data_IF_053280234638
#
_entry.id   IF_053280234638
#
_cell.length_a   1.000
_cell.length_b   1.000
_cell.length_c   1.000
_cell.angle_alpha   90.00
_cell.angle_beta   90.00
_cell.angle_gamma   90.00
#
_symmetry.space_group_name_H-M   'P 1'
#
loop_
_entity.id
_entity.type
_entity.pdbx_description
1 polymer ?
#
# COMPACT_ATOMS: atom_id res chain seq x y z
N UNK A 1 -3.02 -15.78 -5.20
CA UNK A 1 -3.59 -14.88 -4.46
C UNK A 1 -5.15 -14.69 -5.21
N UNK A 2 -6.26 -13.99 -4.16
CA UNK A 2 -7.39 -14.32 -4.93
C UNK A 2 -7.14 -12.28 -6.01
N UNK A 3 -8.59 -13.07 -7.17
CA UNK A 3 -8.25 -11.78 -8.09
C UNK A 3 -9.67 -11.26 -8.17
N UNK A 4 -10.38 -10.29 -7.56
CA UNK A 4 -11.28 -9.27 -7.22
C UNK A 4 -11.62 -8.55 -8.12
N UNK A 5 -12.87 -8.63 -8.46
CA UNK A 5 -13.04 -7.25 -9.08
C UNK A 5 -14.62 -6.35 -8.73
N UNK A 6 -14.44 -5.77 -8.83
CA UNK A 6 -15.69 -4.57 -7.83
C UNK A 6 -15.95 -3.43 -8.49
N UNK A 7 -16.84 -3.68 -9.17
CA UNK A 7 -18.13 -2.93 -10.29
C UNK A 7 -19.60 -2.42 -9.31
N UNK A 8 -19.55 -1.17 -9.21
CA UNK A 8 -21.01 -0.55 -8.78
C UNK A 8 -20.57 0.28 -7.82
N UNK A 9 -21.59 0.61 -7.30
CA UNK A 9 -21.30 1.41 -5.96
C UNK A 9 -20.68 0.53 -4.68
N UNK A 10 -19.61 2.10 -3.49
CA UNK A 10 -18.94 1.04 -2.75
C UNK A 10 -20.04 0.36 -1.83
N UNK A 11 -21.23 -0.01 -1.28
CA UNK A 11 -22.05 -0.38 -0.65
C UNK A 11 -22.06 -1.75 -1.24
N UNK A 12 -22.49 -1.76 -2.60
CA UNK A 12 -22.60 -3.00 -3.60
C UNK A 12 -21.67 -3.87 -3.37
N UNK A 13 -20.62 -3.56 -3.79
CA UNK A 13 -19.45 -4.18 -3.87
C UNK A 13 -19.06 -4.85 -2.20
N UNK A 14 -19.16 -4.14 -1.64
CA UNK A 14 -19.31 -4.22 -0.37
C UNK A 14 -20.37 -5.41 0.44
N UNK A 15 -21.05 -5.53 0.16
CA UNK A 15 -22.14 -6.21 0.44
C UNK A 15 -21.90 -7.55 -0.40
N UNK A 16 -21.66 -7.33 -2.07
CA UNK A 16 -21.47 -9.09 -2.70
C UNK A 16 -19.97 -9.59 -1.79
N UNK A 17 -19.23 -8.84 -1.93
CA UNK A 17 -18.07 -9.10 -0.68
C UNK A 17 -18.04 -9.99 0.42
N UNK A 18 -18.73 -8.90 1.21
CA UNK A 18 -19.11 -9.75 3.12
C UNK A 18 -19.57 -10.73 2.80
N UNK A 19 -20.40 -10.97 1.73
CA UNK A 19 -21.57 -12.04 1.75
C UNK A 19 -20.82 -13.52 0.98
N UNK A 20 -19.91 -13.35 0.01
CA UNK A 20 -19.01 -14.06 -0.58
C UNK A 20 -18.13 -14.86 0.71
N UNK A 21 -17.70 -14.02 1.46
CA UNK A 21 -16.75 -14.51 2.50
C UNK A 21 -17.45 -15.13 3.16
N UNK A 22 -18.99 -14.92 3.89
CA UNK A 22 -20.09 -15.62 4.39
C UNK A 22 -20.13 -16.88 4.19
N UNK A 23 -20.52 -17.06 2.96
CA UNK A 23 -20.80 -18.29 2.24
C UNK A 23 -19.65 -19.02 1.92
N UNK A 24 -18.42 -18.83 2.31
CA UNK A 24 -17.22 -19.45 2.40
C UNK A 24 -16.66 -19.79 3.71
N UNK A 25 -17.71 -19.80 4.45
CA UNK A 25 -17.92 -19.89 6.16
C UNK A 25 -16.95 -19.44 7.11
N UNK A 26 -16.71 -18.04 6.57
CA UNK A 26 -15.60 -17.30 7.23
C UNK A 26 -16.30 -15.72 7.96
N UNK A 27 -16.80 -15.80 9.40
CA UNK A 27 -16.98 -14.13 9.49
C UNK A 27 -15.96 -13.11 9.85
N UNK A 28 -16.05 -11.97 9.47
CA UNK A 28 -15.24 -10.58 9.71
C UNK A 28 -15.68 -10.12 11.75
N UNK A 29 -15.55 -11.05 12.34
CA UNK A 29 -15.48 -10.34 13.61
C UNK A 29 -14.07 -10.57 14.72
N UNK A 30 -13.58 -10.55 13.72
CA UNK A 30 -11.62 -11.21 13.93
C UNK A 30 -10.80 -10.79 13.37
N UNK A 31 -9.56 -10.42 13.58
CA UNK A 31 -8.10 -10.35 13.38
C UNK A 31 -7.16 -11.57 13.27
N UNK A 32 -6.74 -11.86 12.74
CA UNK A 32 -5.40 -12.86 12.81
C UNK A 32 -4.25 -12.42 13.24
N UNK A 33 -4.38 -11.21 13.23
CA UNK A 33 -2.30 -10.24 14.21
C UNK A 33 -2.90 -10.21 15.00
N UNK A 34 -4.43 -9.32 15.96
CA UNK A 34 -4.42 -8.42 16.66
C UNK A 34 -5.90 -9.16 17.34
N UNK A 35 -6.30 -8.93 18.84
CA UNK A 35 -6.88 -8.91 19.42
C UNK A 35 -7.80 -7.59 19.49
N UNK A 36 -9.26 -7.57 18.90
CA UNK A 36 -10.02 -6.19 19.14
C UNK A 36 -10.34 -6.05 20.45
N UNK A 37 -10.03 -4.91 21.12
CA UNK A 37 -10.40 -4.74 22.30
C UNK A 37 -10.90 -3.09 22.82
N UNK A 38 -11.42 -2.71 23.53
CA UNK A 38 -12.21 -2.24 24.82
C UNK A 38 -11.53 -0.54 23.79
N UNK A 39 -10.47 -0.06 23.81
CA UNK A 39 -9.40 1.19 22.89
C UNK A 39 -9.27 0.80 21.47
N UNK A 40 -9.71 -0.24 21.11
CA UNK A 40 -9.67 -0.41 19.88
C UNK A 40 -10.87 -0.03 19.35
N UNK A 41 -12.12 -0.20 19.75
CA UNK A 41 -13.59 0.19 19.38
C UNK A 41 -13.81 1.86 20.41
N UNK A 42 -13.21 2.35 20.58
CA UNK A 42 -13.09 3.59 21.09
C UNK A 42 -12.64 4.63 20.13
N UNK A 43 -11.21 4.31 19.72
CA UNK A 43 -10.42 4.54 18.56
C UNK A 43 -11.11 4.95 17.14
N UNK A 44 -11.58 4.01 17.07
CA UNK A 44 -12.15 3.38 15.96
C UNK A 44 -13.91 4.01 15.46
N UNK A 45 -14.33 4.68 16.81
CA UNK A 45 -15.17 5.79 17.17
C UNK A 45 -15.24 7.05 16.50
N UNK A 46 -13.83 7.58 16.60
CA UNK A 46 -13.11 8.51 17.44
C UNK A 46 -12.74 9.19 15.61
N UNK A 47 -11.92 7.45 14.83
CA UNK A 47 -11.64 7.74 13.80
C UNK A 47 -13.24 8.11 12.40
N UNK A 48 -14.34 6.89 12.89
CA UNK A 48 -15.58 7.57 11.76
C UNK A 48 -15.64 9.05 11.75
N UNK A 49 -15.71 10.08 12.94
CA UNK A 49 -15.74 11.04 12.81
C UNK A 49 -14.65 11.79 11.47
N UNK A 50 -13.65 11.35 11.25
CA UNK A 50 -12.79 11.76 10.32
C UNK A 50 -13.13 11.32 8.65
N UNK A 51 -13.54 9.84 9.01
CA UNK A 51 -13.44 9.73 7.57
C UNK A 51 -15.32 10.14 7.31
N UNK A 52 -16.30 10.46 8.06
CA UNK A 52 -17.74 10.74 7.88
C UNK A 52 -17.37 12.13 6.67
N UNK A 53 -16.15 12.81 7.35
CA UNK A 53 -15.82 14.12 6.59
C UNK A 53 -15.15 14.18 5.39
N UNK A 54 -14.29 13.46 5.58
CA UNK A 54 -13.34 13.55 4.07
C UNK A 54 -13.25 11.86 3.47
N UNK A 55 -13.73 10.66 3.71
CA UNK A 55 -14.20 9.74 2.84
C UNK A 55 -15.67 8.96 3.12
N UNK A 56 -16.85 9.57 2.86
CA UNK A 56 -17.89 8.72 3.53
C UNK A 56 -18.47 7.67 2.59
N UNK A 57 -17.86 7.67 1.41
CA UNK A 57 -17.59 6.78 0.50
C UNK A 57 -17.20 5.13 1.29
N UNK A 58 -16.03 5.43 1.71
CA UNK A 58 -15.25 3.90 1.79
C UNK A 58 -16.47 3.75 3.37
N UNK A 59 -17.32 4.54 4.23
CA UNK A 59 -17.69 3.34 4.98
C UNK A 59 -18.74 3.19 4.55
N UNK A 60 -19.51 3.50 3.52
CA UNK A 60 -20.14 2.67 2.46
C UNK A 60 -19.90 1.33 2.07
N UNK A 61 -18.81 1.32 1.71
CA UNK A 61 -17.93 -0.06 1.43
C UNK A 61 -17.88 -0.83 2.59
N UNK A 62 -17.69 -0.16 3.95
CA UNK A 62 -17.50 -0.91 4.78
C UNK A 62 -18.65 -2.04 5.68
N UNK A 63 -20.01 -0.74 5.54
CA UNK A 63 -21.16 -0.70 5.57
C UNK A 63 -21.84 -1.90 5.36
N UNK A 64 -21.73 -2.08 3.75
CA UNK A 64 -22.26 -3.15 3.10
C UNK A 64 -21.16 -4.50 3.49
N UNK A 65 -19.62 -4.22 3.83
CA UNK A 65 -19.79 -5.60 3.90
C UNK A 65 -19.75 -6.30 4.82
N UNK A 66 -20.08 -5.14 6.25
CA UNK A 66 -20.89 -5.58 7.79
C UNK A 66 -21.97 -6.40 7.85
N UNK A 67 -23.13 -5.84 5.83
CA UNK A 67 -24.73 -6.28 6.28
C UNK A 67 -24.45 -7.82 5.25
N UNK A 68 -23.22 -7.58 3.87
CA UNK A 68 -23.13 -9.16 3.47
C UNK A 68 -22.20 -10.33 4.51
N UNK A 69 -21.94 -9.79 5.34
CA UNK A 69 -20.96 -10.71 6.23
C UNK A 69 -21.97 -11.50 7.49
N UNK A 70 -23.03 -10.64 7.92
CA UNK A 70 -23.89 -10.81 8.89
C UNK A 70 -22.56 -10.31 10.29
N UNK A 71 -21.97 -9.20 10.22
CA UNK A 71 -21.26 -8.81 11.52
C UNK A 71 -21.55 -7.31 12.01
N UNK A 72 -20.95 -6.91 12.79
CA UNK A 72 -21.34 -5.23 13.27
C UNK A 72 -20.77 -4.33 12.41
N UNK A 73 -21.18 -2.88 12.41
CA UNK A 73 -20.15 -2.27 11.04
C UNK A 73 -18.98 -1.60 12.36
N UNK A 74 -19.27 -1.61 13.76
CA UNK A 74 -18.29 -1.12 14.89
C UNK A 74 -17.15 -2.07 14.67
N UNK A 75 -17.49 -3.10 14.85
CA UNK A 75 -16.43 -4.35 14.57
C UNK A 75 -15.55 -4.35 13.74
N UNK A 76 -16.21 -3.93 12.58
CA UNK A 76 -15.34 -4.08 10.81
C UNK A 76 -14.49 -2.30 11.20
N UNK A 77 -15.21 -0.84 11.95
CA UNK A 77 -14.55 -0.15 12.02
C UNK A 77 -13.23 -0.34 13.05
N UNK A 78 -13.53 -1.33 13.99
CA UNK A 78 -12.84 -1.43 14.67
C UNK A 78 -11.36 -2.30 14.52
N UNK A 79 -11.61 -3.37 13.56
CA UNK A 79 -10.47 -3.98 13.28
C UNK A 79 -9.88 -2.96 11.45
N UNK A 80 -10.70 -2.22 11.20
CA UNK A 80 -9.83 -1.79 9.61
C UNK A 80 -9.11 -0.44 10.17
N UNK A 81 -9.50 0.44 10.94
CA UNK A 81 -8.60 1.52 11.58
C UNK A 81 -8.10 1.10 12.41
N UNK A 82 -7.83 0.57 13.11
CA UNK A 82 -6.87 0.18 13.81
C UNK A 82 -5.54 -0.66 13.59
N UNK A 83 -5.73 -1.20 11.92
CA UNK A 83 -5.04 -2.28 11.47
C UNK A 83 -3.50 -1.83 11.51
N UNK A 84 -2.96 -0.53 10.74
CA UNK A 84 -1.69 0.31 10.90
C UNK A 84 -1.79 0.96 11.71
N UNK A 85 -2.04 0.89 12.96
CA UNK A 85 -2.02 1.61 14.23
C UNK A 85 -1.64 0.87 15.49
N UNK A 86 -2.41 -0.32 15.74
CA UNK A 86 -1.98 -0.70 16.83
C UNK A 86 -0.90 -1.70 16.53
N UNK A 87 -1.54 -2.50 15.29
CA UNK A 87 -0.41 -3.93 15.13
C UNK A 87 -0.46 -4.36 13.89
N UNK A 88 0.76 -4.08 13.29
CA UNK A 88 0.96 -4.46 12.21
C UNK A 88 2.28 -5.13 11.94
N UNK A 89 2.72 -6.06 10.93
CA UNK A 89 3.96 -6.41 10.60
C UNK A 89 4.35 -6.17 9.67
N UNK A 90 4.05 -6.28 8.62
CA UNK A 90 4.17 -5.80 7.10
C UNK A 90 5.26 -5.06 6.77
N UNK A 91 6.52 -5.68 5.96
CA UNK A 91 7.20 -5.17 5.36
C UNK A 91 7.83 -4.79 3.95
N UNK A 92 8.43 -4.24 3.05
CA UNK A 92 7.90 -3.63 2.23
C UNK A 92 9.22 -2.58 1.39
N UNK A 93 9.58 -3.13 0.41
CA UNK A 93 10.47 -1.87 -0.20
C UNK A 93 9.89 -1.52 -1.47
N UNK A 94 9.42 -0.22 -2.06
CA UNK A 94 9.42 0.76 -2.88
C UNK A 94 10.44 1.71 -3.53
N UNK A 95 10.39 1.77 -4.51
CA UNK A 95 11.00 2.81 -5.65
C UNK A 95 10.44 2.91 -6.75
N UNK A 96 10.77 4.24 -7.16
CA UNK A 96 10.44 5.07 -8.31
C UNK A 96 11.33 5.05 -9.28
N UNK A 97 11.74 5.30 -10.57
CA UNK A 97 12.48 6.44 -10.95
C UNK A 97 11.61 6.46 -12.55
N UNK A 98 11.81 8.13 -12.59
CA UNK A 98 11.38 8.51 -13.98
C UNK A 98 12.98 9.27 -15.08
N UNK A 99 12.78 8.84 -16.62
CA UNK A 99 13.41 9.22 -17.33
C UNK A 99 12.59 9.88 -18.47
N UNK A 100 13.26 10.44 -19.28
CA UNK A 100 12.28 11.02 -20.64
C UNK A 100 11.64 9.51 -21.09
N UNK A 101 12.14 8.93 -20.90
CA UNK A 101 11.21 6.88 -21.86
C UNK A 101 10.77 6.26 -20.91
N UNK A 102 11.28 5.98 -19.44
CA UNK A 102 10.63 5.40 -18.70
C UNK A 102 10.11 6.02 -17.61
N UNK A 103 8.77 5.83 -16.86
CA UNK A 103 8.68 6.48 -16.03
C UNK A 103 8.04 4.77 -15.11
N UNK A 104 8.97 4.10 -14.64
CA UNK A 104 8.70 3.09 -13.49
C UNK A 104 8.47 2.93 -12.00
N UNK A 105 7.24 2.84 -11.39
CA UNK A 105 6.79 2.51 -9.92
C UNK A 105 7.07 1.21 -9.87
N UNK A 106 8.06 0.49 -8.63
CA UNK A 106 8.58 -0.68 -8.51
C UNK A 106 8.07 -0.85 -6.66
N UNK A 107 7.43 -2.27 -6.57
CA UNK A 107 7.41 -2.85 -5.37
C UNK A 107 7.48 -4.06 -4.70
N UNK A 108 8.13 -4.22 -3.61
CA UNK A 108 7.91 -5.78 -2.95
C UNK A 108 7.04 -5.92 -1.45
N UNK A 109 6.24 -6.16 -1.38
CA UNK A 109 5.57 -6.55 -0.01
C UNK A 109 6.32 -8.06 0.51
N UNK A 110 6.54 -8.07 1.84
CA UNK A 110 7.55 -9.01 2.18
C UNK A 110 6.03 -9.07 3.68
N UNK A 111 5.80 -10.51 3.95
CA UNK A 111 4.22 -10.45 4.92
C UNK A 111 4.74 -11.82 4.90
N UNK A 112 3.76 -12.90 6.11
CA UNK A 112 3.98 -13.97 6.71
C UNK A 112 2.67 -14.79 5.70
N UNK A 113 4.05 -15.45 5.73
CA UNK A 113 3.81 -16.88 4.49
C UNK A 113 1.80 -17.64 4.96
N UNK A 114 1.70 -17.63 6.22
CA UNK A 114 0.36 -18.43 6.49
C UNK A 114 -0.68 -17.43 6.14
N UNK A 115 -0.55 -16.18 5.52
CA UNK A 115 -1.33 -15.34 5.15
C UNK A 115 -1.68 -15.43 4.06
N UNK A 116 -1.09 -15.94 3.00
CA UNK A 116 -0.88 -16.28 1.69
C UNK A 116 -2.20 -16.14 1.05
N UNK A 117 -2.98 -16.53 1.34
CA UNK A 117 -4.89 -17.17 0.91
C UNK A 117 -5.85 -15.91 1.00
N UNK A 118 -5.19 -14.86 2.33
CA UNK A 118 -5.89 -14.09 2.41
C UNK A 118 -5.47 -12.56 1.55
N UNK A 119 -4.48 -13.19 0.72
CA UNK A 119 -3.76 -11.76 -0.35
C UNK A 119 -4.49 -12.15 -1.62
N UNK A 120 -5.00 -10.06 -1.80
CA UNK A 120 -6.08 -10.14 -2.74
C UNK A 120 -4.93 -8.89 -4.14
N UNK A 121 -5.17 -9.60 -5.06
CA UNK A 121 -4.94 -8.51 -6.06
C UNK A 121 -6.71 -7.86 -6.84
N UNK A 122 -6.94 -6.43 -6.93
CA UNK A 122 -8.20 -6.27 -6.84
C UNK A 122 -8.25 -4.86 -8.43
N UNK A 123 -9.04 -5.45 -8.71
CA UNK A 123 -9.24 -4.40 -9.59
C UNK A 123 -11.08 -3.28 -9.37
N UNK A 124 -10.81 -2.21 -8.73
CA UNK A 124 -11.99 -1.61 -8.87
C UNK A 124 -12.40 -0.16 -9.48
N UNK A 125 -13.98 -0.55 -9.86
CA UNK A 125 -14.61 0.42 -11.39
C UNK A 125 -15.72 0.74 -10.12
N UNK A 126 -15.57 1.93 -9.54
CA UNK A 126 -16.67 2.78 -8.71
C UNK A 126 -17.38 3.21 -9.13
N UNK A 127 -18.28 3.58 -9.03
CA UNK A 127 -19.29 4.83 -9.51
C UNK A 127 -18.42 5.88 -8.71
N UNK A 128 -18.63 7.31 -9.36
CA UNK A 128 -18.33 8.21 -8.61
C UNK A 128 -16.04 8.50 -8.28
N UNK A 129 -15.78 7.21 -8.46
CA UNK A 129 -14.37 7.57 -8.13
C UNK A 129 -13.54 6.70 -9.20
N UNK A 130 -12.23 7.05 -9.15
CA UNK A 130 -11.20 6.56 -10.02
C UNK A 130 -10.65 5.16 -9.88
N UNK A 131 -11.15 4.33 -11.43
CA UNK A 131 -10.74 3.12 -11.21
C UNK A 131 -9.35 2.98 -10.82
N UNK A 132 -9.10 1.92 -10.76
CA UNK A 132 -7.87 1.58 -9.95
C UNK A 132 -7.17 -0.34 -10.14
N UNK A 133 -5.99 -0.78 -10.24
CA UNK A 133 -5.78 -2.40 -9.83
C UNK A 133 -4.81 -1.78 -8.48
N UNK A 134 -4.93 -2.71 -7.63
CA UNK A 134 -4.30 -2.61 -6.40
C UNK A 134 -4.39 -3.85 -5.84
N UNK A 135 -3.10 -4.18 -4.76
CA UNK A 135 -2.89 -5.32 -3.75
C UNK A 135 -3.08 -4.87 -2.47
N UNK A 136 -3.53 -5.72 -1.69
CA UNK A 136 -4.29 -5.99 -0.49
C UNK A 136 -4.26 -7.09 0.28
N UNK A 137 -3.98 -7.39 1.66
CA UNK A 137 -4.27 -8.34 2.65
C UNK A 137 -5.33 -7.46 3.59
N UNK A 138 -6.26 -6.37 3.63
CA UNK A 138 -7.25 -6.25 4.35
C UNK A 138 -8.33 -5.70 3.46
N UNK A 139 -8.92 -5.87 2.47
CA UNK A 139 -9.91 -6.08 1.85
C UNK A 139 -10.13 -4.63 1.34
N UNK A 140 -10.60 -4.07 2.37
CA UNK A 140 -11.06 -2.47 1.86
C UNK A 140 -9.84 -1.91 1.31
N UNK A 141 -9.09 -1.94 2.51
CA UNK A 141 -7.17 -1.29 2.79
C UNK A 141 -6.53 -1.37 1.25
N UNK A 142 -5.90 -0.85 0.56
CA UNK A 142 -4.50 -1.12 -0.22
C UNK A 142 -2.98 -0.70 0.16
N UNK A 143 -2.24 -1.57 0.15
CA UNK A 143 -0.98 -1.23 0.11
C UNK A 143 -0.27 -0.87 -0.92
N UNK A 144 -0.94 -1.20 -2.37
CA UNK A 144 -0.39 0.16 -3.37
C UNK A 144 -1.24 -0.67 -4.56
N UNK A 145 -0.79 -0.01 -5.54
CA UNK A 145 -2.09 0.47 -6.98
C UNK A 145 -1.79 1.01 -7.51
N UNK A 146 -2.45 1.18 -9.16
CA UNK A 146 -2.53 2.33 -9.96
C UNK A 146 -3.73 2.55 -10.85
N UNK A 147 -4.10 3.72 -10.28
CA UNK A 147 -5.43 4.02 -11.18
C UNK A 147 -5.68 4.32 -12.46
N UNK A 148 -6.33 4.47 -13.11
CA UNK A 148 -6.54 5.04 -14.41
C UNK A 148 -5.92 6.25 -15.06
N UNK A 149 -5.98 7.00 -14.02
CA UNK A 149 -4.63 8.62 -14.41
C UNK A 149 -3.33 7.92 -14.59
N UNK A 150 -3.00 7.02 -14.19
CA UNK A 150 -1.45 6.82 -14.29
C UNK A 150 -1.23 7.12 -12.40
N UNK A 151 -1.50 7.27 -11.79
CA UNK A 151 -1.16 7.55 -10.65
C UNK A 151 -0.99 6.32 -9.75
N UNK A 152 0.77 6.29 -9.38
CA UNK A 152 0.49 4.79 -8.57
C UNK A 152 1.27 5.38 -7.53
N UNK A 153 0.73 4.57 -6.35
CA UNK A 153 1.27 4.31 -4.78
C UNK A 153 1.43 3.29 -4.58
N UNK A 154 2.09 3.49 -3.59
CA UNK A 154 2.56 1.89 -3.08
C UNK A 154 2.86 2.95 -1.24
N UNK A 155 2.33 1.73 -0.02
CA UNK A 155 3.10 2.31 1.32
C UNK A 155 4.59 1.06 1.79
N UNK A 156 5.01 1.91 2.74
CA UNK A 156 5.58 0.78 3.28
C UNK A 156 5.45 1.51 5.26
N UNK A 157 5.18 0.35 5.93
CA UNK A 157 5.10 0.35 7.40
C UNK A 157 5.81 1.25 8.16
N UNK A 158 5.90 1.86 8.78
CA UNK A 158 6.61 2.17 9.88
C UNK A 158 5.60 2.19 11.18
N UNK A 159 6.27 1.69 12.16
CA UNK A 159 5.59 1.10 13.66
C UNK A 159 5.57 3.10 14.46
N UNK A 160 4.39 2.95 14.02
CA UNK A 160 3.86 4.90 14.83
C UNK A 160 4.26 4.66 16.43
N UNK A 161 5.08 5.54 16.47
CA UNK A 161 5.54 6.23 17.82
C UNK A 161 4.19 7.45 18.37
N UNK A 162 3.47 7.82 17.95
CA UNK A 162 2.27 8.79 17.21
C UNK A 162 1.05 7.86 16.41
N UNK A 163 -0.20 8.10 17.34
CA UNK A 163 -1.17 7.72 16.75
C UNK A 163 -2.23 8.96 17.17
N UNK A 164 -3.35 9.41 16.40
CA UNK A 164 -4.60 9.75 16.26
C UNK A 164 -5.58 9.52 15.56
N UNK A 165 -6.76 9.72 15.53
CA UNK A 165 -8.04 9.02 15.19
C UNK A 165 -7.55 10.05 13.65
N UNK A 166 -8.16 8.82 12.74
CA UNK A 166 -7.88 8.85 11.09
C UNK A 166 -7.66 8.06 10.29
N UNK A 167 -6.52 8.22 9.40
CA UNK A 167 -6.65 7.39 8.08
C UNK A 167 -5.23 7.35 8.28
N UNK A 168 -5.36 5.87 8.58
CA UNK A 168 -4.66 4.94 8.60
C UNK A 168 -3.66 4.87 6.92
N UNK A 169 -2.05 4.16 6.76
CA UNK A 169 -1.47 3.53 6.14
C UNK A 169 -2.05 3.11 4.47
N UNK A 170 -2.75 2.47 4.88
CA UNK A 170 -3.69 1.36 4.03
C UNK A 170 -5.17 2.28 3.58
N UNK A 171 -5.71 3.22 4.53
CA UNK A 171 -6.78 4.21 3.97
C UNK A 171 -6.49 5.14 3.12
N UNK A 172 -5.30 5.80 3.42
CA UNK A 172 -4.22 7.15 2.77
C UNK A 172 -4.24 6.50 1.29
N UNK A 173 -3.47 5.19 1.34
CA UNK A 173 -3.01 4.57 0.18
C UNK A 173 -4.65 3.92 -0.85
N UNK A 174 -5.70 3.53 -0.30
CA UNK A 174 -6.90 3.40 -0.72
C UNK A 174 -7.65 4.80 -1.09
N UNK A 175 -7.35 6.10 -0.13
CA UNK A 175 -8.06 7.10 -0.62
C UNK A 175 -7.19 8.08 -1.71
N UNK A 176 -5.89 7.69 -2.03
CA UNK A 176 -5.31 8.35 -3.22
C UNK A 176 -5.45 8.07 -4.67
N UNK A 177 -5.70 6.14 -4.25
CA UNK A 177 -5.95 5.57 -5.71
C UNK A 177 -7.10 6.11 -6.51
N UNK A 178 -8.35 6.17 -5.34
CA UNK A 178 -9.58 6.86 -5.73
C UNK A 178 -10.07 8.49 -5.81
N UNK A 179 -8.75 9.06 -5.54
CA UNK A 179 -9.23 10.45 -5.76
C UNK A 179 -8.33 11.37 -6.17
N UNK A 180 -7.28 11.13 -6.22
CA UNK A 180 -6.12 11.43 -6.80
C UNK A 180 -5.42 11.59 -8.16
N UNK A 181 -5.17 12.43 -9.14
CA UNK A 181 -4.71 11.68 -10.66
C UNK A 181 -2.96 12.05 -10.63
N UNK A 182 -2.53 13.13 -9.91
CA UNK A 182 -1.37 13.62 -9.72
C UNK A 182 -0.87 13.19 -8.32
N UNK A 183 0.68 12.73 -8.51
CA UNK A 183 1.44 13.40 -7.40
C UNK A 183 1.40 14.92 -6.36
N UNK A 184 1.13 15.54 -7.26
CA UNK A 184 0.46 17.03 -6.72
C UNK A 184 -0.95 16.94 -5.39
N UNK A 185 -1.62 16.59 -6.45
CA UNK A 185 -3.04 16.24 -5.58
C UNK A 185 -2.51 15.51 -4.79
N UNK A 186 -1.99 14.37 -4.55
CA UNK A 186 -1.86 13.18 -3.53
C UNK A 186 -1.23 14.05 -2.37
N UNK A 187 -0.15 14.42 -2.88
CA UNK A 187 0.59 15.58 -1.48
C UNK A 187 -0.47 16.51 -1.08
N UNK A 188 -1.45 17.53 -1.83
CA UNK A 188 -1.82 18.24 -1.11
C UNK A 188 -3.06 17.82 -0.59
N UNK A 189 -3.41 16.94 -0.65
CA UNK A 189 -4.17 15.76 0.28
C UNK A 189 -3.95 14.68 1.16
N UNK A 190 -2.64 14.60 1.36
CA UNK A 190 -2.32 14.59 2.49
C UNK A 190 -2.50 15.48 3.38
N UNK A 191 -1.68 16.70 3.24
CA UNK A 191 -1.93 17.73 3.97
C UNK A 191 -3.10 18.20 4.66
N UNK A 192 -4.01 17.85 3.97
CA UNK A 192 -5.74 18.17 4.35
C UNK A 192 -5.75 16.56 5.00
N UNK A 193 -6.18 15.69 5.19
CA UNK A 193 -6.41 14.16 5.54
C UNK A 193 -5.36 14.54 6.79
N UNK A 194 -6.71 13.74 7.99
CA UNK A 194 -6.30 13.60 9.28
C UNK A 194 -5.08 12.17 9.55
N UNK A 195 -4.19 12.11 9.73
CA UNK A 195 -3.05 10.97 9.88
C UNK A 195 -3.26 10.31 11.10
N UNK A 196 -3.52 8.97 10.86
CA UNK A 196 -3.82 8.23 12.23
C UNK A 196 -2.39 7.60 12.68
N UNK A 197 -1.56 6.75 11.68
CA UNK A 197 -0.30 5.68 11.61
C UNK A 197 0.53 7.08 10.99
N UNK A 198 2.30 5.88 11.45
CA UNK A 198 3.02 6.08 10.62
C UNK A 198 3.69 5.56 9.54
N UNK A 199 4.22 5.98 8.07
CA UNK A 199 4.17 5.20 7.16
C UNK A 199 5.08 6.48 6.19
N UNK A 200 5.26 5.54 5.35
CA UNK A 200 6.07 6.04 4.13
C UNK A 200 5.11 5.91 2.49
N UNK A 201 4.94 6.99 1.67
CA UNK A 201 3.92 6.54 0.88
C UNK A 201 4.85 6.90 -0.56
N UNK A 202 5.76 5.74 -1.47
CA UNK A 202 6.34 6.09 -2.69
C UNK A 202 5.13 6.42 -3.73
N UNK A 203 5.33 7.60 -4.08
CA UNK A 203 4.16 7.76 -5.63
C UNK A 203 4.84 8.51 -6.54
N UNK A 204 4.18 7.96 -7.65
CA UNK A 204 4.62 8.02 -8.92
C UNK A 204 3.29 8.35 -10.04
N UNK A 205 3.15 9.67 -10.90
CA UNK A 205 2.43 9.60 -11.92
C UNK A 205 3.10 9.87 -12.91
N UNK A 206 2.00 9.94 -14.46
CA UNK A 206 2.31 9.50 -15.62
C UNK A 206 2.92 10.80 -16.44
N UNK A 207 2.89 11.97 -14.99
CA UNK A 207 3.62 13.20 -15.78
C UNK A 207 5.29 13.38 -15.36
N UNK A 208 5.21 12.14 -14.50
CA UNK A 208 7.13 11.50 -14.58
C UNK A 208 7.48 12.38 -12.66
N UNK A 209 6.43 13.26 -12.08
CA UNK A 209 6.85 12.96 -11.02
C UNK A 209 6.92 11.98 -10.30
N UNK A 210 7.71 11.83 -9.42
CA UNK A 210 8.02 10.77 -8.61
C UNK A 210 8.50 11.57 -6.78
N UNK A 211 7.92 10.77 -5.75
CA UNK A 211 8.03 11.09 -4.62
C UNK A 211 8.43 10.04 -3.17
N UNK A 212 8.62 10.08 -2.26
CA UNK A 212 8.69 9.26 -0.70
C UNK A 212 7.97 10.28 0.12
N UNK A 213 6.84 10.07 0.08
CA UNK A 213 6.05 11.15 1.08
C UNK A 213 6.52 10.33 2.64
N UNK A 214 6.47 10.43 3.60
CA UNK A 214 7.09 10.62 4.89
C UNK A 214 5.92 11.08 5.49
N UNK A 215 5.04 10.34 6.59
CA UNK A 215 3.86 11.14 7.11
C UNK A 215 4.21 10.39 8.63
N UNK A 216 3.25 11.01 9.59
CA UNK A 216 2.67 10.89 10.38
C UNK A 216 1.89 11.63 10.69
N UNK A 217 0.93 11.68 12.32
CA UNK A 217 -0.09 12.55 12.70
C UNK A 217 0.64 13.92 12.82
N UNK A 218 1.18 14.47 12.76
CA UNK A 218 2.13 15.79 13.33
C UNK A 218 3.37 16.12 12.05
N UNK A 219 3.92 15.62 11.51
CA UNK A 219 4.53 15.87 10.24
C UNK A 219 4.31 15.13 9.00
N UNK A 220 4.35 15.82 7.63
CA UNK A 220 4.94 15.40 6.53
C UNK A 220 5.96 15.79 6.26
N UNK A 221 6.41 14.73 5.54
CA UNK A 221 8.05 15.45 4.72
C UNK A 221 8.14 14.87 3.35
N UNK A 222 8.30 15.46 2.41
CA UNK A 222 8.69 15.41 0.96
C UNK A 222 9.70 15.01 0.15
N UNK A 223 9.83 13.83 0.09
CA UNK A 223 11.52 13.47 -0.53
C UNK A 223 11.23 13.46 -2.00
N UNK A 224 12.10 14.16 -2.91
CA UNK A 224 12.66 14.25 -4.26
C UNK A 224 13.42 13.89 -4.25
N UNK A 225 13.82 13.49 -5.99
CA UNK A 225 15.16 12.94 -6.35
C UNK A 225 16.31 13.82 -5.83
N UNK A 226 17.23 13.61 -5.45
CA UNK A 226 18.08 14.63 -5.19
C UNK A 226 18.97 15.07 -6.45
N UNK A 227 19.58 16.20 -6.23
CA UNK A 227 20.27 16.74 -7.71
C UNK A 227 20.84 15.78 -8.78
N UNK A 228 20.91 15.21 -9.62
CA UNK A 228 21.76 14.73 -10.69
C UNK A 228 21.15 12.68 -10.71
N UNK A 229 20.03 12.80 -9.54
CA UNK A 229 19.37 11.55 -9.66
C UNK A 229 17.97 11.86 -10.20
N UNK A 230 17.71 10.55 -10.64
CA UNK A 230 16.43 9.98 -11.07
C UNK A 230 15.37 9.22 -10.91
N UNK A 231 15.70 9.03 -9.41
CA UNK A 231 14.87 7.95 -8.62
C UNK A 231 14.52 8.47 -7.53
N UNK A 232 13.46 7.48 -6.38
CA UNK A 232 13.25 7.69 -5.19
C UNK A 232 13.09 6.49 -4.50
N UNK A 233 13.58 5.42 -3.71
CA UNK A 233 13.47 4.56 -3.13
C UNK A 233 13.01 4.89 -1.05
N UNK A 234 12.72 3.72 -0.38
CA UNK A 234 12.38 3.81 0.65
C UNK A 234 11.76 2.43 1.05
N UNK A 235 12.24 1.95 1.82
CA UNK A 235 11.97 0.77 3.34
C UNK A 235 11.16 0.95 3.95
N UNK A 236 10.64 0.05 4.97
CA UNK A 236 9.56 0.82 6.59
C UNK A 236 11.26 1.46 7.23
N UNK A 237 11.05 2.84 7.19
CA UNK A 237 12.28 3.33 7.97
C UNK A 237 12.04 4.62 7.07
N UNK A 238 11.86 5.73 8.06
CA UNK A 238 12.11 7.18 7.85
C UNK A 238 13.73 7.26 7.22
N UNK A 239 13.38 8.04 6.33
CA UNK A 239 15.22 8.45 5.53
C UNK A 239 15.46 10.14 5.50
N UNK A 240 14.71 10.64 6.02
CA UNK A 240 14.56 12.37 6.58
C UNK A 240 15.05 12.53 7.48
N UNK A 241 15.93 13.60 7.78
CA UNK A 241 16.16 13.91 9.28
C UNK A 241 15.13 14.07 10.07
N UNK A 242 14.16 14.97 9.51
CA UNK A 242 13.14 15.52 9.68
C UNK A 242 12.12 14.10 10.96
N UNK A 243 12.07 12.96 10.18
CA UNK A 243 11.03 12.15 10.54
C UNK A 243 12.51 10.92 11.57
N UNK A 244 13.17 11.05 11.44
CA UNK A 244 14.08 10.20 12.36
C UNK A 244 13.76 9.94 13.29
N UNK A 245 13.51 10.87 14.17
CA UNK A 245 12.65 10.87 15.75
C UNK A 245 11.75 10.01 16.02
N UNK A 246 10.66 10.31 15.09
CA UNK A 246 9.87 8.86 15.14
C UNK A 246 9.97 7.89 14.67
N UNK A 247 11.13 7.51 14.46
CA UNK A 247 11.66 6.25 14.67
C UNK A 247 10.84 5.14 15.62
N UNK A 248 10.65 3.76 15.37
CA UNK A 248 10.54 3.07 16.48
C UNK A 248 11.61 1.92 16.70
N UNK A 249 12.80 2.16 16.85
CA UNK A 249 14.04 1.13 16.74
C UNK A 249 14.12 -0.24 17.15
N UNK A 250 12.94 -1.13 18.53
CA UNK A 250 12.80 -1.61 19.07
C UNK A 250 11.81 -3.05 18.00
N UNK A 251 11.26 -2.12 17.29
CA UNK A 251 10.58 -2.74 16.13
C UNK A 251 11.72 -3.64 15.27
N UNK A 252 11.69 -4.83 14.75
CA UNK A 252 12.17 -5.57 13.59
C UNK A 252 11.63 -4.99 12.50
N UNK A 253 12.32 -4.53 11.19
CA UNK A 253 12.30 -3.58 10.35
C UNK A 253 12.17 -4.71 8.67
N UNK A 254 12.76 -5.95 9.66
CA UNK A 254 13.16 -7.15 8.88
C UNK A 254 14.61 -6.56 7.65
N UNK A 255 15.52 -5.30 8.26
CA UNK A 255 16.98 -5.21 7.59
C UNK A 255 16.18 -4.44 6.80
N UNK A 256 15.11 -3.00 7.28
CA UNK A 256 14.51 -2.04 6.41
C UNK A 256 15.74 -1.30 5.92
N UNK A 257 17.01 -1.54 6.43
CA UNK A 257 17.82 -0.12 5.79
C UNK A 257 18.63 -0.32 5.05
N UNK A 258 19.10 -2.23 4.94
CA UNK A 258 19.57 -2.79 4.06
C UNK A 258 19.26 -3.09 2.68
N UNK A 259 17.84 -3.36 2.86
CA UNK A 259 16.80 -3.28 1.67
C UNK A 259 16.78 -2.09 0.50
N UNK A 260 16.75 -0.70 1.62
CA UNK A 260 16.67 0.52 1.20
C UNK A 260 17.86 0.64 1.03
N UNK A 261 19.03 0.67 1.28
CA UNK A 261 20.54 0.91 0.62
C UNK A 261 20.76 0.10 -0.54
N UNK A 262 20.23 -1.01 -0.12
CA UNK A 262 20.16 -2.46 -1.73
C UNK A 262 19.47 -1.53 -2.92
N UNK A 263 18.53 -1.11 -2.74
CA UNK A 263 17.62 -0.35 -3.77
C UNK A 263 18.82 0.91 -4.66
N UNK A 264 19.06 1.74 -3.51
CA UNK A 264 19.54 3.02 -3.22
C UNK A 264 20.95 2.75 -4.18
N UNK A 265 22.12 1.64 -3.91
CA UNK A 265 22.62 1.43 -4.67
C UNK A 265 22.94 1.12 -6.05
N UNK A 266 21.42 -0.25 -6.15
CA UNK A 266 21.29 -0.20 -7.38
C UNK A 266 21.01 0.43 -8.20
N UNK A 267 20.10 1.76 -7.87
CA UNK A 267 19.57 3.04 -8.48
C UNK A 267 20.79 3.81 -8.87
N UNK A 268 21.45 4.15 -8.40
CA UNK A 268 22.77 4.61 -8.23
C UNK A 268 23.65 4.77 -9.28
N UNK A 269 23.79 3.25 -9.11
CA UNK A 269 25.07 2.47 -10.34
C UNK A 269 24.74 2.19 -11.44
N UNK A 270 23.69 1.93 -11.82
CA UNK A 270 22.83 1.37 -13.32
C UNK A 270 22.04 3.16 -13.63
N UNK A 271 22.07 3.90 -13.57
CA UNK A 271 21.25 5.31 -14.33
C UNK A 271 21.09 5.06 -15.44
N UNK A 272 22.06 4.31 -16.56
CA UNK A 272 21.64 3.95 -17.94
C UNK A 272 21.17 2.82 -17.97
N UNK A 273 20.50 2.34 -17.23
CA UNK A 273 19.89 1.10 -17.55
C UNK A 273 18.27 0.82 -17.05
N UNK A 274 17.85 1.76 -16.51
CA UNK A 274 16.45 2.19 -15.67
C UNK A 274 15.23 1.92 -17.16
N UNK A 275 15.15 0.78 -16.45
CA UNK A 275 13.40 0.34 -17.81
C UNK A 275 13.29 -1.34 -16.95
N UNK A 276 11.65 -1.71 -17.03
CA UNK A 276 10.69 -2.55 -16.35
C UNK A 276 12.15 -3.81 -16.04
N UNK A 277 12.99 -4.17 -16.93
CA UNK A 277 13.59 -5.47 -16.66
C UNK A 277 14.68 -5.05 -15.40
N UNK A 278 15.26 -4.26 -15.52
CA UNK A 278 15.88 -3.25 -14.09
C UNK A 278 15.28 -3.59 -12.91
N UNK A 279 14.25 -3.01 -13.16
CA UNK A 279 13.26 -3.13 -11.63
C UNK A 279 12.94 -4.02 -11.28
N UNK A 280 12.40 -5.31 -11.87
CA UNK A 280 12.45 -6.46 -11.86
C UNK A 280 13.35 -7.66 -11.42
N UNK A 281 14.82 -6.56 -11.37
CA UNK A 281 15.98 -7.69 -11.29
C UNK A 281 16.62 -7.10 -9.69
N UNK A 282 15.89 -5.43 -9.66
CA UNK A 282 16.41 -5.27 -8.06
C UNK A 282 15.31 -6.49 -7.14
N UNK A 283 14.22 -5.89 -7.51
CA UNK A 283 12.90 -6.77 -6.66
C UNK A 283 12.68 -8.39 -6.74
N UNK A 284 13.99 -8.76 -7.34
CA UNK A 284 14.57 -10.22 -7.35
C UNK A 284 15.38 -10.78 -6.76
N UNK A 285 16.19 -9.40 -6.13
CA UNK A 285 17.44 -9.37 -5.21
C UNK A 285 18.68 -9.71 -6.22
N UNK A 286 18.40 -9.40 -7.27
CA UNK A 286 19.82 -9.61 -8.32
C UNK A 286 20.91 -8.88 -7.87
N UNK A 287 20.83 -7.79 -7.03
CA UNK A 287 21.79 -6.55 -6.55
C UNK A 287 22.25 -6.50 -5.44
N UNK A 288 21.34 -7.75 -4.15
CA UNK A 288 21.45 -7.01 -2.86
C UNK A 288 20.40 -7.93 -2.33
N UNK A 289 20.50 -7.66 -0.47
CA UNK A 289 19.26 -8.51 -0.19
C UNK A 289 18.12 -7.95 -0.11
N UNK A 290 16.99 -8.55 -0.69
CA UNK A 290 15.59 -8.01 -1.19
C UNK A 290 14.54 -9.11 -0.80
N UNK A 291 14.86 -10.37 -1.66
CA UNK A 291 14.02 -10.92 -1.36
C UNK A 291 14.18 -12.47 -1.08
N UNK A 292 15.35 -12.54 -0.44
CA UNK A 292 15.73 -13.79 0.02
C UNK A 292 15.42 -13.89 1.87
N UNK A 293 14.30 -13.91 1.68
CA UNK A 293 13.90 -14.71 3.11
C UNK A 293 14.12 -16.22 3.31
N UNK A 294 14.41 -16.61 4.75
CA UNK A 294 13.86 -17.87 4.36
C UNK A 294 12.31 -17.99 4.84
N UNK A 295 12.25 -18.56 3.89
CA UNK A 295 10.83 -18.80 3.40
C UNK A 295 10.18 -19.85 5.03
N UNK A 296 11.13 -20.67 5.28
CA UNK A 296 10.62 -21.31 6.70
C UNK A 296 10.29 -20.98 7.95
N UNK A 297 11.07 -19.73 8.07
CA UNK A 297 10.92 -18.87 9.48
C UNK A 297 9.55 -17.82 9.50
N UNK A 298 8.46 -18.72 8.87
CA UNK A 298 7.32 -17.89 8.44
C UNK A 298 6.86 -16.28 7.21
N UNK A 299 8.27 -15.66 6.95
CA UNK A 299 8.80 -14.21 6.46
C UNK A 299 8.98 -14.63 5.16
N UNK A 300 8.37 -14.39 4.03
CA UNK A 300 8.99 -13.93 2.69
C UNK A 300 8.11 -12.67 1.69
N UNK A 301 8.84 -12.38 0.79
CA UNK A 301 8.09 -11.87 -0.35
C UNK A 301 6.85 -12.42 -0.64
N UNK A 302 5.68 -12.13 -0.72
CA UNK A 302 4.38 -12.67 -1.02
C UNK A 302 3.96 -11.78 -2.11
N UNK A 303 4.08 -10.90 -2.76
CA UNK A 303 4.13 -10.08 -4.20
C UNK A 303 4.90 -8.96 -4.46
N UNK A 304 5.20 -8.75 -5.76
CA UNK A 304 5.72 -7.64 -6.05
C UNK A 304 4.90 -7.27 -7.57
N UNK A 305 5.36 -6.09 -7.46
CA UNK A 305 4.20 -5.11 -8.95
C UNK A 305 5.77 -4.36 -9.28
N UNK A 306 5.31 -4.13 -10.51
CA UNK A 306 5.96 -2.99 -11.46
C UNK A 306 5.07 -2.56 -12.14
N UNK A 307 4.46 -1.15 -12.45
CA UNK A 307 4.28 -0.30 -13.42
C UNK A 307 4.70 0.40 -14.13
N UNK A 308 5.10 0.58 -15.22
CA UNK A 308 5.41 1.57 -16.46
C UNK A 308 4.22 2.34 -16.64
N UNK A 309 4.25 3.40 -16.05
CA UNK A 309 3.36 4.43 -16.39
C UNK A 309 3.24 5.23 -17.87
N UNK A 310 4.49 4.99 -18.49
CA UNK A 310 4.75 5.83 -19.71
C UNK A 310 3.78 4.73 -21.08
N UNK A 311 4.21 3.44 -20.71
CA UNK A 311 3.67 2.90 -21.27
C UNK A 311 2.07 1.99 -21.02
N UNK A 312 1.76 2.31 -19.94
CA UNK A 312 0.85 1.93 -19.53
C UNK A 312 0.48 0.16 -19.15
N UNK A 313 1.68 -0.34 -18.64
CA UNK A 313 1.46 -1.33 -18.56
C UNK A 313 2.04 -2.19 -16.63
N UNK A 314 1.47 -3.11 -16.68
CA UNK A 314 1.01 -3.64 -14.65
C UNK A 314 1.79 -4.81 -15.40
N UNK A 315 3.45 -5.36 -14.47
CA UNK A 315 3.63 -6.57 -13.84
C UNK A 315 3.07 -6.69 -12.69
N UNK A 316 2.86 -8.04 -11.93
CA UNK A 316 3.12 -9.11 -10.97
C UNK A 316 3.77 -10.12 -10.84
N UNK A 317 3.99 -10.58 -9.76
CA UNK A 317 4.29 -11.78 -8.91
C UNK A 317 3.36 -12.02 -7.81
N UNK A 318 2.75 -13.08 -7.94
CA UNK A 318 2.55 -13.77 -6.73
C UNK A 318 2.99 -14.82 -6.05
N UNK A 319 3.66 -14.25 -5.15
CA UNK A 319 4.82 -14.69 -4.15
C UNK A 319 6.39 -14.00 -4.62
N UNK A 320 7.19 -14.58 -3.58
CA UNK A 320 8.65 -14.04 -4.04
C UNK A 320 9.29 -14.33 -5.76
N UNK A 321 9.81 -13.04 -6.06
CA UNK A 321 10.32 -12.66 -8.07
C UNK A 321 11.67 -12.91 -8.01
N UNK A 322 12.46 -13.81 -6.86
CA UNK A 322 13.15 -14.55 -7.03
C UNK A 322 13.29 -16.41 -7.63
N UNK A 323 11.84 -16.70 -7.44
CA UNK A 323 11.61 -18.08 -7.58
C UNK A 323 10.15 -17.97 -8.54
N UNK A 324 9.91 -16.39 -8.87
CA UNK A 324 8.48 -17.09 -9.29
C UNK A 324 8.48 -15.86 -10.64
N UNK A 325 8.19 -15.64 -11.81
CA UNK A 325 8.06 -15.07 -12.78
C UNK A 325 7.41 -13.70 -13.21
N UNK A 326 7.24 -13.05 -13.18
CA UNK A 326 6.32 -11.46 -13.80
C UNK A 326 5.47 -11.73 -14.69
N UNK A 327 3.91 -11.40 -14.21
CA UNK A 327 2.73 -11.69 -15.28
C UNK A 327 2.53 -10.41 -16.04
N UNK A 328 2.05 -9.98 -17.15
CA UNK A 328 1.62 -8.97 -17.35
C UNK A 328 0.02 -9.10 -16.86
N UNK A 329 -0.94 -7.46 -16.04
CA UNK A 329 -1.65 -7.59 -15.88
C UNK A 329 -2.71 -7.10 -16.84
N UNK A 330 -3.39 -6.84 -17.77
CA UNK A 330 -4.27 -6.20 -18.68
C UNK A 330 -5.47 -5.73 -18.29
N UNK A 331 -5.63 -6.28 -16.97
CA UNK A 331 -7.45 -6.13 -16.61
C UNK A 331 -7.96 -4.56 -16.42
N UNK A 332 -6.99 -4.04 -15.95
CA UNK A 332 -6.90 -2.39 -16.06
C UNK A 332 -6.69 -1.51 -17.51
N UNK A 333 -7.33 -0.49 -17.35
CA UNK A 333 -7.27 0.36 -18.93
C UNK A 333 -6.70 1.31 -18.38
N UNK A 334 -5.77 2.27 -18.30
CA UNK A 334 -4.91 3.29 -18.17
C UNK A 334 -5.06 4.19 -19.09
N UNK A 335 -5.39 5.61 -18.78
CA UNK A 335 -5.60 6.76 -19.95
C UNK A 335 -4.78 7.81 -20.78
#
# INVERSE_FOLDING_TARGET
MYHGRFTGTHYEVGYKWGGLILKNGNKLDCCPTFKLTEDKYEFAKECLTEYQKYFPEILEEIHGIADGNNVSVETLHALLFSMYCFEFDNKCTCFAFSTNNEIVFARNSDFLVSLEKLYMNCLYNLKGSYSFNGNTTAFVQMEDGVNHHGLAVGLTFVYPKLRKPGFNAGMLTRYLLEKCKTTAEAIEELHKLPIASAQTLTIADKRGEIVVVECNPKNIDVIRPHNGEQFVATANNFNSEKMQLYKNPDIDDWRSNQRYLTARTALQQHKDCYNVSFAKDILAGKHGFMCQYNRKQGADTVWSVVYDLKRNQIWRVEGNPSRKKFKVDSRLKLD
#
